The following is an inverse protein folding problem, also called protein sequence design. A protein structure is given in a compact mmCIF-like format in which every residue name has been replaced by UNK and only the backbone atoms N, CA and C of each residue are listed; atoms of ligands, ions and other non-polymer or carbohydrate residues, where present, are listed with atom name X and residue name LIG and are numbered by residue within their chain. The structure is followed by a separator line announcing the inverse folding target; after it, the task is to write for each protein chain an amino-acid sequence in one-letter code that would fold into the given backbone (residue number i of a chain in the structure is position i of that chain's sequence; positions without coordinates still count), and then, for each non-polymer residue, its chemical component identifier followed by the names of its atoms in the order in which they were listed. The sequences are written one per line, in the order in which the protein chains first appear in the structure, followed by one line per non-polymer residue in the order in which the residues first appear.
data_IF_984003721894
#
_entry.id   IF_984003721894
#
_cell.length_a   1.000
_cell.length_b   1.000
_cell.length_c   1.000
_cell.angle_alpha   90.00
_cell.angle_beta   90.00
_cell.angle_gamma   90.00
#
_symmetry.space_group_name_H-M   'P 1'
#
loop_
_entity.id
_entity.type
_entity.pdbx_description
1 polymer ?
#
# COMPACT_ATOMS: atom_id res chain seq x y z
N UNK A 1 -5.18 -11.36 -9.28
CA UNK A 1 -3.88 -11.55 -8.24
C UNK A 1 -2.63 -12.44 -8.64
N UNK A 2 -1.64 -11.68 -8.17
CA UNK A 2 -0.49 -12.94 -8.47
C UNK A 2 -0.85 -14.33 -7.56
N UNK A 3 -0.18 -15.43 -7.84
CA UNK A 3 -0.37 -16.46 -7.48
C UNK A 3 0.82 -16.98 -6.26
N UNK A 4 0.57 -17.45 -5.00
CA UNK A 4 1.21 -17.73 -4.38
C UNK A 4 2.47 -18.89 -4.89
N UNK A 5 3.37 -18.61 -4.39
CA UNK A 5 4.87 -19.46 -4.75
C UNK A 5 5.31 -20.14 -3.49
N UNK A 6 4.68 -21.54 -3.45
CA UNK A 6 4.94 -22.23 -2.20
C UNK A 6 6.25 -22.85 -2.30
N UNK A 7 6.70 -23.03 -3.24
CA UNK A 7 8.41 -23.66 -3.12
C UNK A 7 9.60 -22.78 -3.08
N UNK A 8 9.06 -21.35 -3.04
CA UNK A 8 9.98 -20.30 -2.27
C UNK A 8 9.47 -20.24 -0.87
N UNK A 9 8.50 -20.54 0.26
CA UNK A 9 7.55 -19.89 0.63
C UNK A 9 7.09 -18.38 0.83
N UNK A 10 6.57 -18.09 -0.69
CA UNK A 10 5.99 -16.90 -0.87
C UNK A 10 4.51 -16.61 -0.66
N UNK A 11 3.86 -15.82 -0.39
CA UNK A 11 2.51 -15.79 -0.16
C UNK A 11 2.15 -14.10 -0.44
N UNK A 12 1.28 -13.86 -1.24
CA UNK A 12 0.72 -13.37 -1.52
C UNK A 12 -0.43 -12.59 -1.20
N UNK A 13 -0.63 -11.86 -0.08
CA UNK A 13 -1.90 -10.98 0.58
C UNK A 13 -2.04 -9.90 0.39
N UNK A 14 -3.57 -9.73 0.50
CA UNK A 14 -3.93 -7.94 -0.12
C UNK A 14 -3.35 -7.00 1.11
N UNK A 15 -3.75 -6.04 1.09
CA UNK A 15 -2.56 -4.68 1.76
C UNK A 15 -3.55 -4.66 3.12
N UNK A 16 -2.86 -4.52 4.01
CA UNK A 16 -3.63 -3.88 5.09
C UNK A 16 -4.15 -2.49 4.95
N UNK A 17 -5.08 -2.24 4.27
CA UNK A 17 -5.80 -1.01 4.68
C UNK A 17 -6.24 -0.46 5.71
N UNK A 18 -6.32 0.73 5.95
CA UNK A 18 -6.59 1.87 7.19
C UNK A 18 -8.34 1.39 7.45
N UNK A 19 -8.73 1.27 8.54
CA UNK A 19 -10.42 1.11 9.02
C UNK A 19 -11.21 2.01 8.26
N UNK A 20 -10.34 3.08 8.73
CA UNK A 20 -11.25 4.46 7.93
C UNK A 20 -11.38 4.69 6.43
N UNK A 21 -10.47 3.97 5.85
CA UNK A 21 -11.01 3.65 3.99
C UNK A 21 -11.85 2.99 4.08
N UNK A 22 -11.83 1.66 4.58
CA UNK A 22 -12.81 0.77 3.96
C UNK A 22 -14.32 1.33 4.56
N UNK A 23 -14.42 2.65 5.62
CA UNK A 23 -15.78 2.89 5.23
C UNK A 23 -16.30 4.52 4.74
N UNK A 24 -15.71 4.65 3.93
CA UNK A 24 -15.63 5.62 3.11
C UNK A 24 -16.11 4.93 1.67
N UNK A 25 -17.06 5.75 0.96
CA UNK A 25 -17.84 6.16 0.26
C UNK A 25 -17.30 7.20 -0.53
N UNK A 26 -16.27 6.34 -1.77
CA UNK A 26 -15.75 7.54 -2.53
C UNK A 26 -16.91 8.30 -3.48
N UNK A 27 -16.43 9.62 -4.01
CA UNK A 27 -17.50 10.34 -4.57
C UNK A 27 -16.50 10.96 -5.76
N UNK A 28 -17.28 11.03 -7.12
CA UNK A 28 -16.53 11.50 -7.85
C UNK A 28 -16.49 13.11 -8.22
N UNK A 29 -15.26 13.65 -7.46
CA UNK A 29 -15.06 14.76 -7.99
C UNK A 29 -14.21 15.49 -9.28
N UNK A 30 -13.81 16.55 -8.44
CA UNK A 30 -12.70 17.37 -9.72
C UNK A 30 -11.46 18.03 -9.22
N UNK A 31 -11.58 17.99 -8.18
CA UNK A 31 -9.89 18.61 -7.75
C UNK A 31 -9.21 16.93 -7.74
N UNK A 32 -7.88 17.34 -8.12
CA UNK A 32 -7.16 16.09 -8.35
C UNK A 32 -5.99 16.30 -6.83
N UNK A 33 -5.67 15.52 -6.44
CA UNK A 33 -5.10 15.04 -4.90
C UNK A 33 -3.69 14.89 -5.18
N UNK A 34 -2.32 15.16 -4.48
CA UNK A 34 -1.56 15.54 -4.70
C UNK A 34 -1.01 14.92 -3.08
N UNK A 35 -0.01 13.68 -2.98
CA UNK A 35 1.28 13.69 -2.06
C UNK A 35 2.26 13.46 -2.72
N UNK A 36 3.36 14.68 -2.40
CA UNK A 36 4.71 15.11 -2.48
C UNK A 36 5.63 15.07 -1.27
N UNK A 37 6.33 14.20 -1.28
CA UNK A 37 7.37 14.03 0.11
C UNK A 37 8.87 14.91 -0.16
N UNK A 38 8.94 15.66 -1.82
CA UNK A 38 9.65 16.57 -1.81
C UNK A 38 9.13 17.89 -2.24
N UNK A 39 9.59 18.64 -0.98
CA UNK A 39 8.90 19.98 -1.27
C UNK A 39 9.79 20.98 -2.50
N UNK A 40 11.12 20.14 -3.17
CA UNK A 40 11.44 21.29 -3.98
C UNK A 40 10.18 21.12 -5.32
N UNK A 41 9.56 20.10 -5.34
CA UNK A 41 8.56 20.00 -6.59
C UNK A 41 7.48 21.32 -6.26
N UNK A 42 7.53 22.33 -5.25
CA UNK A 42 6.35 22.97 -5.09
C UNK A 42 6.61 24.17 -6.40
N UNK A 43 7.59 24.86 -6.91
CA UNK A 43 7.68 25.53 -7.75
C UNK A 43 7.02 25.01 -9.01
N UNK A 44 7.28 24.25 -9.41
CA UNK A 44 6.80 22.92 -11.15
C UNK A 44 5.37 22.95 -10.98
N UNK A 45 4.83 22.56 -9.55
CA UNK A 45 3.17 22.49 -9.66
C UNK A 45 2.93 23.99 -9.34
N UNK A 46 3.10 24.70 -8.76
CA UNK A 46 2.82 26.37 -8.96
C UNK A 46 2.69 26.69 -10.51
N UNK A 47 3.76 26.27 -10.97
CA UNK A 47 3.96 26.68 -12.38
C UNK A 47 2.90 26.00 -13.38
N UNK A 48 2.75 24.92 -13.28
CA UNK A 48 1.57 24.36 -13.61
C UNK A 48 0.39 24.58 -13.73
N UNK A 49 -0.20 24.72 -12.18
CA UNK A 49 -1.13 25.32 -11.37
C UNK A 49 -1.76 27.01 -12.69
N UNK A 50 -0.66 27.64 -12.31
CA UNK A 50 -0.94 28.85 -12.96
C UNK A 50 -2.00 28.67 -14.39
N UNK A 51 -1.01 27.95 -15.10
CA UNK A 51 -1.67 27.32 -16.69
C UNK A 51 -2.88 26.23 -16.67
N UNK A 52 -2.88 26.12 -16.11
CA UNK A 52 -4.66 24.97 -15.47
C UNK A 52 -5.26 25.55 -14.36
N UNK A 53 -5.56 26.76 -14.89
CA UNK A 53 -6.58 27.43 -13.69
C UNK A 53 -7.91 26.68 -13.57
N UNK A 54 -8.24 26.13 -14.79
CA UNK A 54 -9.62 25.03 -14.42
C UNK A 54 -9.64 23.66 -13.66
N UNK A 55 -8.72 23.39 -13.29
CA UNK A 55 -8.24 22.04 -12.57
C UNK A 55 -7.37 23.05 -11.05
N UNK A 56 -8.39 22.39 -10.10
CA UNK A 56 -8.19 22.28 -8.55
C UNK A 56 -7.41 21.07 -7.65
N UNK A 57 -6.05 21.76 -7.53
CA UNK A 57 -5.41 20.89 -6.80
C UNK A 57 -5.27 20.84 -5.31
N UNK A 58 -5.47 19.92 -4.74
CA UNK A 58 -4.69 19.80 -3.24
C UNK A 58 -3.81 19.19 -3.09
N UNK A 59 -2.71 19.72 -2.35
CA UNK A 59 -1.21 18.90 -2.36
C UNK A 59 -0.49 18.92 -0.89
N UNK A 60 -0.51 17.80 -0.61
CA UNK A 60 0.11 17.44 0.77
C UNK A 60 1.24 17.22 0.99
N UNK A 61 1.89 17.77 1.89
CA UNK A 61 3.55 18.28 1.63
C UNK A 61 4.39 18.14 2.80
N UNK A 62 5.24 17.57 3.15
CA UNK A 62 6.21 17.69 4.08
C UNK A 62 7.10 18.88 4.30
N UNK A 63 7.34 20.11 4.20
CA UNK A 63 7.72 21.25 4.03
C UNK A 63 8.47 21.55 5.92
N UNK A 64 9.90 21.59 5.75
CA UNK A 64 10.58 22.01 6.53
C UNK A 64 9.97 23.60 8.10
N UNK A 65 10.04 24.74 6.70
CA UNK A 65 9.17 25.61 7.68
C UNK A 65 7.91 26.00 7.67
N UNK A 66 7.02 25.46 6.33
CA UNK A 66 5.66 25.81 6.33
C UNK A 66 4.93 24.76 6.85
N UNK A 67 4.38 24.89 8.01
CA UNK A 67 3.63 24.57 8.73
C UNK A 67 1.97 24.36 8.70
N UNK A 68 1.56 25.38 7.98
CA UNK A 68 0.37 26.18 7.75
C UNK A 68 0.17 25.81 6.29
N UNK A 69 -1.60 25.74 6.35
CA UNK A 69 -2.10 25.78 5.09
C UNK A 69 -1.09 27.30 3.92
N UNK A 70 -1.05 26.63 2.61
CA UNK A 70 -0.11 27.71 1.63
C UNK A 70 -0.83 27.65 0.42
N UNK A 71 -2.17 28.93 0.10
CA UNK A 71 -2.47 28.51 -1.27
C UNK A 71 -1.56 29.78 -2.03
N UNK A 72 -0.46 29.37 -3.24
CA UNK A 72 -0.24 30.36 -3.77
C UNK A 72 -1.41 30.81 -4.84
N UNK A 73 -1.97 30.15 -5.18
CA UNK A 73 -3.35 30.76 -6.48
C UNK A 73 -4.86 30.28 -5.69
N UNK A 74 -5.44 30.17 -6.89
CA UNK A 74 -7.26 29.76 -6.45
C UNK A 74 -7.08 28.67 -6.61
N UNK A 75 -6.20 28.02 -7.33
CA UNK A 75 -6.74 26.44 -7.74
C UNK A 75 -5.78 25.37 -7.05
N UNK A 76 -4.64 26.05 -6.59
CA UNK A 76 -3.66 25.16 -5.44
C UNK A 76 -3.77 25.46 -4.27
N UNK A 77 -3.66 24.66 -3.55
CA UNK A 77 -3.34 24.65 -2.03
C UNK A 77 -2.58 23.95 -1.39
N UNK A 78 -1.84 24.19 -0.73
CA UNK A 78 -0.52 22.61 -0.04
C UNK A 78 -0.85 23.13 1.70
N UNK A 79 -1.25 21.70 1.64
CA UNK A 79 -1.52 21.40 3.13
C UNK A 79 -0.27 20.87 4.03
N UNK A 80 -0.19 20.79 5.26
CA UNK A 80 0.65 20.15 5.75
C UNK A 80 -0.09 18.94 5.93
N UNK A 81 1.15 17.83 6.05
CA UNK A 81 0.53 16.37 6.36
C UNK A 81 -0.51 16.31 7.55
N UNK A 82 -1.52 15.60 7.54
CA UNK A 82 -2.76 15.12 8.46
C UNK A 82 -3.48 14.33 7.69
N UNK A 83 -3.43 13.51 8.22
CA UNK A 83 -3.57 12.05 7.48
C UNK A 83 -5.26 11.71 7.23
N UNK A 84 -5.76 12.68 8.39
CA UNK A 84 -7.64 12.52 8.21
C UNK A 84 -7.77 13.62 6.98
N UNK A 85 -7.35 15.00 6.63
CA UNK A 85 -7.80 15.61 5.91
C UNK A 85 -7.27 15.16 4.63
N UNK A 86 -6.48 14.52 4.59
CA UNK A 86 -5.37 13.51 3.14
C UNK A 86 -6.78 12.68 2.37
N UNK A 87 -7.37 11.96 3.79
CA UNK A 87 -8.16 10.90 3.47
C UNK A 87 -9.56 11.21 2.89
N UNK A 88 -9.82 12.65 3.34
CA UNK A 88 -11.50 13.29 3.00
C UNK A 88 -10.93 13.74 1.67
N UNK A 89 -9.80 14.40 1.30
CA UNK A 89 -9.58 14.92 0.04
C UNK A 89 -9.46 13.44 -0.79
N UNK A 90 -8.82 12.84 -0.76
CA UNK A 90 -8.72 10.90 -1.43
C UNK A 90 -10.43 10.89 -2.07
N UNK A 91 -11.13 10.89 -0.70
CA UNK A 91 -12.26 10.47 -1.25
C UNK A 91 -13.59 11.02 -2.08
N UNK A 92 -12.61 12.57 -2.07
CA UNK A 92 -13.73 13.03 -2.77
C UNK A 92 -12.73 13.68 -4.35
N UNK A 93 -11.60 13.38 -4.74
CA UNK A 93 -10.65 13.48 -5.80
C UNK A 93 -11.09 12.87 -7.24
N UNK A 94 -10.97 13.62 -7.88
CA UNK A 94 -10.78 12.68 -9.38
C UNK A 94 -9.74 11.60 -9.65
N UNK A 95 -9.00 11.95 -8.63
CA UNK A 95 -7.48 11.34 -8.94
C UNK A 95 -6.37 11.76 -8.11
N UNK A 96 -5.35 10.83 -7.66
CA UNK A 96 -4.26 11.02 -6.48
C UNK A 96 -3.02 11.07 -7.74
N UNK A 97 -1.94 11.83 -7.08
CA UNK A 97 0.10 11.72 -7.91
C UNK A 97 0.30 11.82 -6.49
N UNK A 98 1.10 10.62 -6.55
CA UNK A 98 1.79 10.45 -5.98
C UNK A 98 4.03 10.01 -5.84
N UNK A 99 4.30 9.78 -4.93
CA UNK A 99 5.61 9.29 -5.33
C UNK A 99 5.50 8.05 -5.23
N UNK A 100 4.30 7.05 -5.73
CA UNK A 100 4.67 5.53 -6.12
C UNK A 100 4.69 5.01 -4.46
N UNK A 101 4.04 6.00 -2.88
CA UNK A 101 4.06 5.14 -1.64
C UNK A 101 2.80 4.20 -1.82
N UNK A 102 3.41 2.39 -1.61
CA UNK A 102 2.29 1.34 -1.47
C UNK A 102 1.39 1.68 -0.24
N UNK A 103 0.99 2.73 0.46
CA UNK A 103 -0.34 2.34 1.18
C UNK A 103 -1.43 3.40 0.45
N UNK A 104 -0.62 4.47 0.24
CA UNK A 104 -1.20 5.90 -0.56
C UNK A 104 -1.97 5.18 -2.44
N UNK A 105 -1.17 4.14 -2.96
CA UNK A 105 -1.51 4.09 -4.13
C UNK A 105 -2.95 2.85 -4.03
N UNK A 106 -2.74 2.02 -2.46
CA UNK A 106 -3.36 0.78 -2.27
C UNK A 106 -4.86 1.23 -2.15
N UNK A 107 -4.70 2.16 -0.85
CA UNK A 107 -6.05 3.42 -0.47
C UNK A 107 -6.67 3.99 -1.72
N UNK A 108 -5.99 4.32 -2.74
CA UNK A 108 -6.48 5.01 -3.78
C UNK A 108 -7.17 3.93 -4.97
N UNK A 109 -6.54 3.00 -5.02
CA UNK A 109 -7.25 1.79 -6.08
C UNK A 109 -8.63 1.05 -4.97
N UNK A 110 -8.79 1.22 -3.72
CA UNK A 110 -9.90 0.39 -3.24
C UNK A 110 -10.68 1.96 -3.06
N UNK A 111 -10.12 2.88 -3.24
CA UNK A 111 -11.68 3.98 -3.18
C UNK A 111 -12.18 4.21 -4.46
N UNK A 112 -11.50 3.24 -5.57
CA UNK A 112 -11.46 3.62 -7.21
C UNK A 112 -11.13 5.37 -7.82
N UNK A 113 -9.70 5.53 -7.14
CA UNK A 113 -9.19 6.78 -8.00
C UNK A 113 -7.98 6.50 -8.66
N UNK A 114 -7.97 7.22 -9.63
CA UNK A 114 -6.80 6.02 -10.72
C UNK A 114 -5.98 7.40 -10.38
N UNK A 115 -4.70 6.60 -9.70
CA UNK A 115 -3.14 6.77 -9.47
C UNK A 115 -2.49 7.56 -10.81
N UNK A 116 -1.75 8.43 -10.38
CA UNK A 116 -0.46 8.51 -11.36
C UNK A 116 1.15 8.22 -10.40
N UNK A 117 1.55 7.61 -10.46
CA UNK A 117 2.80 6.87 -10.22
C UNK A 117 4.02 7.87 -10.45
N UNK A 118 4.87 8.70 -9.54
CA UNK A 118 5.77 9.44 -10.11
C UNK A 118 7.19 9.00 -8.96
N UNK A 119 7.92 7.51 -8.91
CA UNK A 119 9.16 7.16 -8.16
C UNK A 119 9.98 8.36 -8.32
N UNK A 120 10.73 8.66 -7.05
CA UNK A 120 11.69 9.33 -6.58
C UNK A 120 12.81 8.30 -7.20
N UNK A 121 13.81 9.03 -8.30
CA UNK A 121 14.74 8.39 -8.75
C UNK A 121 15.75 7.14 -8.17
N UNK A 122 16.39 6.56 -8.22
CA UNK A 122 16.76 5.34 -7.20
C UNK A 122 15.98 5.20 -6.27
N UNK A 123 15.11 4.94 -5.89
CA UNK A 123 14.45 4.93 -5.16
C UNK A 123 13.36 3.60 -5.17
N UNK A 124 14.29 2.36 -5.82
CA UNK A 124 14.23 0.88 -5.50
C UNK A 124 12.48 0.47 -5.14
N UNK A 125 11.93 0.37 -4.38
CA UNK A 125 10.81 0.33 -3.76
C UNK A 125 9.99 1.28 -4.58
N UNK A 126 10.09 2.67 -4.34
CA UNK A 126 9.23 3.35 -5.28
C UNK A 126 8.84 2.74 -6.79
N UNK A 127 9.51 2.20 -7.44
CA UNK A 127 9.89 1.69 -8.71
C UNK A 127 9.33 0.49 -9.15
N UNK A 128 9.56 -0.26 -8.12
CA UNK A 128 8.57 -1.60 -8.21
C UNK A 128 6.93 -1.35 -7.71
N UNK A 129 6.82 -0.54 -7.03
CA UNK A 129 5.28 -0.32 -6.40
C UNK A 129 4.76 0.78 -7.58
N UNK A 130 5.12 1.58 -8.45
CA UNK A 130 4.66 2.09 -9.78
C UNK A 130 4.95 1.19 -10.89
N UNK A 131 5.33 0.04 -11.17
CA UNK A 131 4.62 -0.65 -12.43
C UNK A 131 4.06 -1.75 -11.58
N UNK A 132 3.85 -2.48 -10.71
CA UNK A 132 3.10 -3.33 -9.91
C UNK A 132 1.43 -2.41 -9.79
N UNK A 133 1.43 -1.09 -9.96
CA UNK A 133 0.28 -0.07 -9.66
C UNK A 133 -0.04 -0.03 -11.06
N UNK A 134 0.83 0.13 -12.00
CA UNK A 134 0.74 0.18 -13.29
C UNK A 134 -0.03 -1.09 -14.23
N UNK A 135 0.43 -1.90 -13.75
CA UNK A 135 -0.07 -3.54 -14.53
C UNK A 135 -1.11 -4.31 -13.45
N UNK A 136 -1.37 -4.02 -12.64
CA UNK A 136 -2.73 -3.71 -11.79
C UNK A 136 -3.87 -3.00 -11.93
N UNK A 137 -3.41 -2.24 -12.83
CA UNK A 137 -4.50 -0.67 -13.14
C UNK A 137 -4.52 0.13 -12.05
N UNK A 138 -3.84 0.45 -11.33
CA UNK A 138 -3.96 1.45 -10.38
C UNK A 138 -4.32 2.45 -10.80
N UNK A 139 -3.58 2.81 -12.56
CA UNK A 139 -3.20 4.06 -13.17
C UNK A 139 -2.33 4.19 -14.26
N UNK A 140 -1.36 4.94 -14.14
CA UNK A 140 -0.29 5.28 -14.65
C UNK A 140 1.83 5.48 -14.09
N UNK A 141 2.50 5.00 -14.76
CA UNK A 141 3.89 4.99 -13.95
C UNK A 141 4.58 6.24 -15.15
N UNK A 142 4.69 7.23 -14.22
CA UNK A 142 5.47 8.37 -14.92
C UNK A 142 7.09 8.47 -14.32
N UNK A 143 7.74 8.67 -15.38
CA UNK A 143 9.39 9.21 -15.17
C UNK A 143 9.66 10.60 -14.78
N UNK A 144 8.26 11.71 -14.63
CA UNK A 144 8.41 12.78 -14.40
C UNK A 144 6.62 13.67 -13.89
N UNK A 145 7.45 14.73 -12.75
CA UNK A 145 5.94 15.37 -12.56
C UNK A 145 5.03 15.68 -13.69
N UNK A 146 4.90 15.27 -14.63
CA UNK A 146 4.54 16.21 -15.91
C UNK A 146 2.84 15.83 -16.08
N UNK A 147 2.31 16.71 -15.28
CA UNK A 147 1.11 16.72 -15.13
C UNK A 147 -0.24 16.67 -16.30
N UNK A 148 0.25 17.22 -17.38
CA UNK A 148 -0.14 17.16 -18.77
C UNK A 148 -0.89 15.19 -18.96
N UNK A 149 0.19 14.57 -18.93
CA UNK A 149 -0.21 13.16 -19.01
C UNK A 149 -1.26 12.28 -17.89
N UNK A 150 -1.03 12.85 -16.72
CA UNK A 150 -2.21 12.36 -15.91
C UNK A 150 -3.45 13.19 -16.46
N UNK A 151 -3.32 14.47 -17.00
CA UNK A 151 -4.38 15.68 -17.36
C UNK A 151 -5.27 14.48 -18.64
N UNK A 152 -4.38 13.55 -19.71
CA UNK A 152 -4.84 12.85 -20.76
C UNK A 152 -5.14 12.00 -20.01
N UNK A 153 -4.62 11.09 -18.83
CA UNK A 153 -5.55 9.85 -18.48
C UNK A 153 -6.55 9.87 -18.26
N UNK A 154 -6.58 10.91 -17.23
CA UNK A 154 -7.90 10.88 -16.72
C UNK A 154 -9.34 11.47 -17.63
N UNK A 155 -8.96 12.25 -19.08
CA UNK A 155 -9.93 12.06 -19.87
C UNK A 155 -10.22 10.72 -21.02
N UNK A 156 -9.62 9.95 -20.81
CA UNK A 156 -9.44 8.83 -21.71
C UNK A 156 -9.74 7.33 -20.53
N UNK A 157 -9.58 7.45 -19.77
CA UNK A 157 -9.42 6.20 -18.68
C UNK A 157 -10.82 6.85 -17.36
N UNK A 158 -11.64 5.49 -17.55
CA UNK A 158 -11.97 4.99 -16.42
C UNK A 158 -11.49 3.38 -15.64
N UNK A 159 -11.46 4.14 -14.44
CA UNK A 159 -11.09 2.78 -13.73
C UNK A 159 -12.46 1.78 -13.34
N UNK A 160 -11.99 0.37 -14.16
CA UNK A 160 -13.08 -0.66 -14.39
C UNK A 160 -12.56 -1.49 -12.72
N UNK A 161 -11.48 -1.80 -12.29
CA UNK A 161 -11.81 -2.67 -11.13
C UNK A 161 -12.29 -2.70 -10.03
N UNK A 162 -13.63 -3.46 -9.98
CA UNK A 162 -14.19 -3.70 -8.29
C UNK A 162 -13.77 -4.79 -8.54
N UNK A 163 -13.05 -5.74 -8.76
CA UNK A 163 -12.72 -6.99 -7.85
C UNK A 163 -11.11 -6.92 -6.90
N UNK A 164 -10.78 -5.75 -6.94
CA UNK A 164 -9.30 -4.84 -5.82
C UNK A 164 -10.47 -5.04 -4.38
N UNK A 165 -11.44 -4.31 -4.49
CA UNK A 165 -11.95 -3.92 -3.06
C UNK A 165 -12.02 -5.43 -2.57
N UNK A 166 -13.17 -6.26 -3.31
CA UNK A 166 -13.49 -7.33 -2.98
C UNK A 166 -12.39 -8.24 -2.33
N UNK A 167 -11.18 -8.30 -3.32
CA UNK A 167 -9.77 -8.78 -2.74
C UNK A 167 -8.91 -8.29 -1.46
N UNK A 168 -9.56 -6.85 -1.63
CA UNK A 168 -8.57 -6.06 -0.24
C UNK A 168 -9.66 -6.15 0.90
N UNK A 169 -11.02 -6.51 0.90
CA UNK A 169 -11.41 -6.70 2.53
C UNK A 169 -11.14 -8.58 2.78
N UNK A 170 -10.31 -9.04 1.65
CA UNK A 170 -10.39 -10.72 2.83
C UNK A 170 -8.76 -10.42 3.43
N UNK A 171 -7.92 -9.56 3.55
CA UNK A 171 -6.70 -9.05 4.36
C UNK A 171 -6.56 -10.18 5.38
N UNK A 172 -7.94 -9.54 6.32
CA UNK A 172 -7.19 -10.28 7.83
C UNK A 172 -7.66 -11.80 7.91
N UNK A 173 -8.38 -12.31 7.37
CA UNK A 173 -9.01 -13.61 6.92
C UNK A 173 -7.53 -14.52 6.10
N UNK A 174 -7.33 -14.15 5.14
CA UNK A 174 -5.69 -14.37 4.65
C UNK A 174 -4.60 -14.32 5.60
N UNK A 175 -4.60 -13.61 6.06
CA UNK A 175 -3.24 -13.60 7.24
C UNK A 175 -3.31 -13.84 8.45
N UNK A 176 -4.79 -14.56 9.10
CA UNK A 176 -4.97 -14.92 10.21
C UNK A 176 -4.43 -16.40 9.65
N UNK A 177 -5.36 -17.05 8.70
CA UNK A 177 -5.08 -18.87 7.77
C UNK A 177 -4.04 -19.00 7.96
N UNK A 178 -3.10 -17.78 7.73
CA UNK A 178 -1.20 -18.28 6.97
C UNK A 178 -0.84 -18.56 8.31
N UNK A 179 -1.39 -17.39 9.32
CA UNK A 179 -0.57 -17.28 10.76
C UNK A 179 -0.92 -18.34 11.48
N UNK A 180 -2.29 -18.85 11.59
CA UNK A 180 -2.86 -20.25 12.37
C UNK A 180 -2.02 -21.52 11.61
N UNK A 181 -1.79 -21.95 10.05
CA UNK A 181 -0.83 -22.60 9.90
C UNK A 181 0.43 -22.56 10.04
N UNK A 182 1.27 -21.50 10.20
CA UNK A 182 2.03 -21.68 10.98
C UNK A 182 2.21 -22.01 12.49
N UNK A 183 1.89 -21.77 13.41
CA UNK A 183 1.06 -21.47 14.44
C UNK A 183 1.61 -23.24 14.48
N UNK A 184 0.52 -24.00 13.94
CA UNK A 184 0.23 -25.41 13.96
C UNK A 184 1.51 -26.37 13.56
N UNK A 185 2.10 -25.70 12.60
CA UNK A 185 3.47 -26.64 12.10
C UNK A 185 4.59 -25.78 13.41
N UNK A 186 4.55 -25.29 13.99
CA UNK A 186 5.30 -24.74 15.00
C UNK A 186 4.89 -25.70 16.05
N UNK A 187 3.80 -26.22 16.45
CA UNK A 187 3.27 -26.76 17.74
C UNK A 187 3.40 -28.45 17.31
N UNK A 188 3.31 -29.06 16.06
CA UNK A 188 3.42 -30.23 16.03
C UNK A 188 5.29 -30.42 16.40
N UNK A 189 6.12 -29.52 15.24
CA UNK A 189 7.36 -29.78 15.44
C UNK A 189 7.88 -29.80 16.85
N UNK A 190 7.60 -29.18 17.54
CA UNK A 190 7.76 -28.86 19.27
C UNK A 190 7.45 -30.22 20.12
N UNK A 191 6.25 -30.96 19.65
CA UNK A 191 5.58 -31.87 20.43
C UNK A 191 6.47 -33.09 19.51
N UNK A 192 6.64 -33.32 18.28
CA UNK A 192 7.51 -34.28 18.05
C UNK A 192 8.93 -34.17 18.61
N UNK A 193 9.83 -33.08 18.85
CA UNK A 193 10.85 -32.92 19.08
C UNK A 193 10.78 -33.75 20.77
N UNK A 194 10.13 -33.18 21.57
CA UNK A 194 9.53 -33.70 22.86
C UNK A 194 9.16 -35.03 23.27
N UNK A 195 8.22 -35.65 22.17
CA UNK A 195 8.56 -37.20 22.09
C UNK A 195 9.41 -37.85 21.85
N UNK A 196 10.50 -37.17 20.97
CA UNK A 196 11.88 -37.75 20.28
C UNK A 196 12.38 -37.86 21.96
N UNK A 197 12.69 -36.68 22.10
CA UNK A 197 13.76 -36.67 23.88
C UNK A 197 12.96 -37.62 24.56
N UNK A 198 11.64 -37.88 25.15
CA UNK A 198 11.36 -38.33 25.96
C UNK A 198 11.58 -40.32 25.99
N UNK A 199 11.99 -40.38 24.50
CA UNK A 199 11.72 -41.76 24.22
C UNK A 199 13.45 -42.16 24.17
N UNK A 200 14.13 -40.98 23.84
CA UNK A 200 15.30 -41.65 24.21
C UNK A 200 15.99 -41.44 25.78
N UNK A 201 14.98 -40.41 26.54
CA UNK A 201 15.56 -40.62 28.10
C UNK A 201 14.99 -41.56 28.55
N UNK A 202 13.68 -42.53 27.84
CA UNK A 202 13.22 -43.83 28.64
C UNK A 202 13.90 -44.86 27.83
N UNK A 203 14.41 -44.85 27.04
CA UNK A 203 15.11 -46.10 26.15
C UNK A 203 16.60 -45.98 27.67
N UNK A 204 17.54 -45.01 27.57
CA UNK A 204 18.32 -44.80 28.28
C UNK A 204 17.59 -45.16 29.58
N UNK A 205 16.80 -45.23 30.33
CA UNK A 205 16.70 -45.11 31.81
C UNK A 205 15.82 -46.96 31.95
N UNK A 206 15.93 -47.69 30.67
CA UNK A 206 15.21 -49.24 30.32
C UNK A 206 16.96 -50.19 30.62
N UNK A 207 17.73 -49.62 30.13
CA UNK A 207 19.16 -49.43 29.40
C UNK A 207 19.86 -50.16 30.76
N UNK A 208 19.69 -49.62 32.40
CA UNK A 208 20.64 -49.29 33.16
C UNK A 208 20.34 -49.73 34.53
N UNK A 209 19.16 -51.37 34.67
CA UNK A 209 18.35 -52.35 35.28
C UNK A 209 19.17 -53.44 34.34
N UNK A 210 20.55 -54.21 34.53
CA UNK A 210 20.30 -55.78 34.81
C UNK A 210 20.18 -56.19 35.82
N UNK A 211 19.31 -56.21 36.45
CA UNK A 211 18.82 -57.25 37.49
C UNK A 211 19.58 -58.45 37.43
N UNK A 212 20.83 -58.36 38.41
CA UNK A 212 22.02 -59.46 38.90
C UNK A 212 20.56 -60.38 39.84
N UNK A 213 20.40 -61.34 39.48
CA UNK A 213 20.09 -62.76 40.13
C UNK A 213 21.21 -63.63 40.69
N UNK A 214 20.87 -63.48 42.13
CA UNK A 214 21.73 -64.04 43.27
C UNK A 214 20.96 -65.36 43.25
#
# INVERSE_FOLDING_TARGET
EMPDDLEKNIYVVPPLLRQEVKKIVPIAGKSWLMYVTHYKLADQIISWAEKNSEITLDCFWDHPEKKEVFSPSKNLTFHPIDAEKYLAKMSICAGLISTAGFESVAEAMYLKKPVMMVPVPNHIEQMINAYDGEISGAGIAAKSFDLEIFKHYLSHNRMANNDYEVWAQKTSLKISEHLDGLIQIKAKKNTFEFSDFFLKVISKLLQISPLKSA
#
